data_IF_615211755138
#
_entry.id   IF_615211755138
#
_cell.length_a   1.000
_cell.length_b   1.000
_cell.length_c   1.000
_cell.angle_alpha   90.00
_cell.angle_beta   90.00
_cell.angle_gamma   90.00
#
_symmetry.space_group_name_H-M   'P 1'
#
loop_
_entity.id
_entity.type
_entity.pdbx_description
1 polymer ?
#
# COMPACT_ATOMS: atom_id res chain seq x y z
N UNK A 1 55.98 -12.67 23.72
CA UNK A 1 54.93 -11.94 22.99
C UNK A 1 54.46 -12.17 21.96
N UNK A 2 53.41 -12.67 20.90
CA UNK A 2 53.29 -12.32 19.70
C UNK A 2 51.83 -12.85 19.30
N UNK A 3 51.25 -11.86 19.31
CA UNK A 3 49.55 -12.09 18.93
C UNK A 3 49.21 -12.09 17.58
N UNK A 4 48.67 -13.42 17.21
CA UNK A 4 48.44 -13.74 15.60
C UNK A 4 47.10 -12.73 15.13
N UNK A 5 46.84 -11.60 14.49
CA UNK A 5 46.10 -10.85 14.13
C UNK A 5 45.56 -11.67 12.92
N UNK A 6 44.07 -12.03 13.34
CA UNK A 6 43.49 -12.86 12.08
C UNK A 6 42.85 -11.59 11.19
N UNK A 7 43.45 -11.33 9.87
CA UNK A 7 42.66 -10.44 9.00
C UNK A 7 41.59 -11.16 8.24
N UNK A 8 40.39 -10.82 8.54
CA UNK A 8 39.08 -11.09 7.41
C UNK A 8 38.78 -10.24 6.72
N UNK A 9 39.24 -11.06 5.10
CA UNK A 9 38.90 -10.45 3.72
C UNK A 9 37.80 -10.52 3.95
N UNK A 10 37.20 -8.63 3.61
CA UNK A 10 35.89 -8.38 2.98
C UNK A 10 35.68 -8.77 1.73
N UNK A 11 34.74 -9.90 0.94
CA UNK A 11 34.50 -9.60 -0.58
C UNK A 11 33.40 -9.18 -0.52
N UNK A 12 33.88 -8.17 -1.70
CA UNK A 12 32.49 -7.07 -2.28
C UNK A 12 31.58 -8.10 -3.19
N UNK A 13 30.11 -7.86 -2.87
CA UNK A 13 29.08 -8.64 -3.35
C UNK A 13 29.14 -7.82 -4.87
N UNK A 14 29.06 -8.04 -5.85
CA UNK A 14 29.08 -7.63 -7.30
C UNK A 14 27.27 -6.50 -6.91
N UNK A 15 26.99 -5.14 -7.16
CA UNK A 15 25.87 -4.82 -7.11
C UNK A 15 24.99 -5.17 -7.59
N UNK A 16 23.54 -5.84 -6.95
CA UNK A 16 22.69 -6.33 -8.22
C UNK A 16 21.87 -5.41 -8.80
N UNK A 17 21.82 -5.95 -9.87
CA UNK A 17 20.99 -5.06 -11.24
C UNK A 17 19.79 -5.42 -11.15
N UNK A 18 18.97 -4.69 -9.96
CA UNK A 18 17.20 -4.83 -10.15
C UNK A 18 16.72 -5.39 -11.79
N UNK A 19 16.33 -6.14 -12.00
CA UNK A 19 15.74 -6.70 -13.46
C UNK A 19 14.45 -5.90 -14.15
N UNK A 20 13.99 -5.41 -13.26
CA UNK A 20 12.69 -4.84 -13.03
C UNK A 20 13.16 -3.65 -14.42
N UNK A 21 12.75 -3.77 -15.80
CA UNK A 21 12.62 -3.07 -16.50
C UNK A 21 11.16 -2.62 -16.87
N UNK A 22 10.82 -1.30 -16.20
CA UNK A 22 9.66 0.06 -16.12
C UNK A 22 9.61 -0.06 -18.06
N UNK A 23 8.40 -1.08 -18.62
CA UNK A 23 7.92 -0.63 -19.92
C UNK A 23 7.58 1.06 -19.82
N UNK A 24 8.11 1.74 -20.11
CA UNK A 24 7.90 3.06 -20.13
C UNK A 24 6.46 3.64 -20.54
N UNK A 25 5.65 3.62 -19.48
CA UNK A 25 4.14 4.23 -19.62
C UNK A 25 5.42 6.23 -20.40
N UNK A 26 4.49 5.76 -21.69
CA UNK A 26 4.68 7.60 -22.19
C UNK A 26 3.98 8.14 -21.61
N UNK A 27 4.56 9.55 -20.67
CA UNK A 27 4.07 10.05 -19.52
C UNK A 27 2.99 11.16 -20.97
N UNK A 28 2.18 11.54 -20.71
CA UNK A 28 1.98 12.89 -21.63
C UNK A 28 2.67 13.89 -21.31
N UNK A 29 3.41 14.56 -21.91
CA UNK A 29 3.91 15.53 -22.00
C UNK A 29 2.86 16.82 -21.43
N UNK A 30 2.82 17.26 -20.47
CA UNK A 30 2.55 18.91 -19.69
C UNK A 30 1.12 19.03 -19.67
N UNK A 31 0.13 19.45 -19.12
CA UNK A 31 -0.39 20.41 -18.68
C UNK A 31 -1.93 19.51 -18.94
N UNK A 32 -2.26 19.84 -17.61
CA UNK A 32 -4.20 19.84 -17.63
C UNK A 32 -4.94 18.85 -17.23
N UNK A 33 -5.66 19.34 -15.94
CA UNK A 33 -6.51 18.50 -15.45
C UNK A 33 -7.86 18.06 -16.54
N UNK A 34 -7.62 16.78 -16.95
CA UNK A 34 -8.97 16.29 -17.13
C UNK A 34 -9.01 14.51 -17.21
N UNK A 35 -9.77 14.30 -17.05
CA UNK A 35 -10.34 12.95 -16.65
C UNK A 35 -10.66 11.96 -17.85
N UNK A 36 -10.54 10.52 -17.23
CA UNK A 36 -10.92 9.57 -18.57
C UNK A 36 -9.23 8.58 -19.57
N UNK A 37 -10.04 7.39 -18.55
CA UNK A 37 -10.03 5.85 -19.05
C UNK A 37 -9.18 5.51 -19.92
N UNK A 38 -8.22 4.88 -19.56
CA UNK A 38 -7.40 3.90 -20.44
C UNK A 38 -8.10 1.95 -20.70
N UNK A 39 -8.67 2.01 -21.62
CA UNK A 39 -9.39 0.34 -21.52
C UNK A 39 -8.10 -0.35 -21.90
N UNK A 40 -7.22 -1.06 -20.62
CA UNK A 40 -6.76 -2.91 -21.40
C UNK A 40 -7.87 -3.12 -21.31
N UNK A 41 -7.89 -4.57 -21.72
CA UNK A 41 -8.73 -5.62 -21.63
C UNK A 41 -9.42 -6.08 -20.22
N UNK A 42 -10.40 -5.64 -19.76
CA UNK A 42 -10.54 -5.52 -18.12
C UNK A 42 -11.78 -6.95 -18.64
N UNK A 43 -11.45 -7.70 -17.53
CA UNK A 43 -12.51 -8.81 -16.82
C UNK A 43 -13.60 -7.65 -16.34
N UNK A 44 -14.78 -7.63 -17.35
CA UNK A 44 -16.11 -6.97 -17.02
C UNK A 44 -16.36 -7.48 -15.61
N UNK A 45 -15.91 -6.90 -14.55
CA UNK A 45 -15.93 -6.48 -13.31
C UNK A 45 -17.92 -6.30 -13.28
N UNK A 46 -18.35 -6.74 -13.06
CA UNK A 46 -19.48 -6.30 -13.17
C UNK A 46 -19.86 -5.55 -12.37
N UNK A 47 -20.30 -4.05 -12.32
CA UNK A 47 -20.45 -3.01 -11.47
C UNK A 47 -21.69 -3.45 -11.08
N UNK A 48 -21.90 -3.70 -9.49
CA UNK A 48 -22.61 -3.90 -8.37
C UNK A 48 -22.59 -2.36 -8.10
N UNK A 49 -24.57 -2.16 -7.39
CA UNK A 49 -24.35 -1.33 -7.09
C UNK A 49 -24.15 -1.13 -5.34
N UNK A 50 -23.59 0.12 -5.30
CA UNK A 50 -22.87 0.31 -3.98
C UNK A 50 -24.30 0.79 -2.80
N UNK A 51 -24.07 -0.27 -1.77
CA UNK A 51 -24.86 0.30 -1.08
C UNK A 51 -25.00 0.84 0.43
N UNK A 52 -25.49 1.15 1.12
CA UNK A 52 -25.65 2.29 1.91
C UNK A 52 -25.46 1.82 2.99
N UNK A 53 -25.14 2.28 4.50
CA UNK A 53 -25.23 1.91 6.02
C UNK A 53 -26.53 1.25 6.05
N UNK A 54 -27.87 1.96 5.76
CA UNK A 54 -29.17 2.43 5.92
C UNK A 54 -29.40 0.62 5.16
N UNK A 55 -29.03 0.15 3.82
CA UNK A 55 -29.63 -0.88 3.46
C UNK A 55 -29.11 -2.16 3.48
N UNK A 56 -27.75 -2.18 4.92
CA UNK A 56 -27.23 -3.19 5.59
C UNK A 56 -28.37 -4.03 6.67
N UNK A 57 -28.39 -5.64 6.35
CA UNK A 57 -29.23 -6.07 7.76
C UNK A 57 -27.67 -5.54 8.87
N UNK A 58 -28.95 -6.07 10.06
CA UNK A 58 -28.83 -5.42 11.20
C UNK A 58 -27.20 -6.05 11.89
N UNK A 59 -27.11 -7.37 11.65
CA UNK A 59 -25.91 -8.50 11.52
C UNK A 59 -24.18 -7.73 11.05
N UNK A 60 -24.41 -6.94 9.86
CA UNK A 60 -23.35 -6.33 9.17
C UNK A 60 -23.29 -4.93 9.30
N UNK A 61 -24.18 -4.41 10.13
CA UNK A 61 -23.99 -2.56 10.03
C UNK A 61 -22.21 -2.76 11.30
N UNK A 62 -21.93 -1.66 10.91
CA UNK A 62 -20.71 -1.29 11.98
C UNK A 62 -21.40 -0.88 13.86
N UNK A 63 -20.40 -1.21 14.21
CA UNK A 63 -20.96 -0.90 16.03
C UNK A 63 -20.90 0.16 16.15
N UNK A 64 -21.78 0.90 16.88
CA UNK A 64 -21.55 2.40 17.45
C UNK A 64 -20.21 2.58 18.67
N UNK A 65 -19.59 3.26 18.49
CA UNK A 65 -18.60 3.52 19.13
C UNK A 65 -18.15 4.10 20.44
N UNK A 66 -18.23 3.52 21.66
CA UNK A 66 -18.72 4.11 22.98
C UNK A 66 -17.23 4.76 23.68
N UNK A 67 -17.51 5.54 24.64
CA UNK A 67 -17.03 6.45 25.11
C UNK A 67 -15.41 5.98 25.13
N UNK A 68 -15.24 5.08 26.07
CA UNK A 68 -14.11 4.66 26.20
C UNK A 68 -13.13 4.09 25.05
N UNK A 69 -13.71 3.49 24.13
CA UNK A 69 -12.75 3.14 22.44
C UNK A 69 -12.87 4.37 22.28
N UNK A 70 -13.75 5.61 22.22
CA UNK A 70 -13.24 6.98 21.81
C UNK A 70 -12.20 7.37 22.30
N UNK A 71 -12.15 7.23 23.24
CA UNK A 71 -10.76 7.81 24.28
C UNK A 71 -9.47 7.21 23.86
N UNK A 72 -9.67 5.58 23.96
CA UNK A 72 -8.84 4.45 23.79
C UNK A 72 -7.90 4.61 22.34
N UNK A 73 -9.30 5.23 21.30
CA UNK A 73 -8.70 5.68 20.38
C UNK A 73 -7.61 6.82 20.08
N UNK A 74 -8.12 7.73 20.38
CA UNK A 74 -7.71 9.42 20.56
C UNK A 74 -6.42 9.15 21.53
N UNK A 75 -6.01 7.97 22.63
CA UNK A 75 -5.15 8.31 23.10
C UNK A 75 -3.91 7.34 22.70
N UNK A 76 -4.16 6.86 21.82
CA UNK A 76 -3.48 6.28 20.65
C UNK A 76 -2.85 4.56 21.06
N UNK A 77 -4.11 4.18 22.12
CA UNK A 77 -3.96 2.89 22.66
C UNK A 77 -2.46 2.59 24.11
N UNK A 78 -2.63 4.38 24.25
CA UNK A 78 -1.62 4.48 25.54
C UNK A 78 -2.55 4.33 26.85
N UNK A 79 -2.43 3.21 27.46
CA UNK A 79 -2.97 3.52 28.68
C UNK A 79 -2.10 3.29 30.15
#
# INVERSE_FOLDING_TARGET
MFSRTIVRSVSTVKPHVPLIKFRGSKLPSSGGHSVESQSSSKASASQRPIIEDYQLPQRYRRARLDEAEINAINSGGAY
#
